data_IF_008974708438
#
_entry.id   IF_008974708438
#
_cell.length_a   1.000
_cell.length_b   1.000
_cell.length_c   1.000
_cell.angle_alpha   90.00
_cell.angle_beta   90.00
_cell.angle_gamma   90.00
#
_symmetry.space_group_name_H-M   'P 1'
#
loop_
_entity.id
_entity.type
_entity.pdbx_description
1 polymer ?
#
# COMPACT_ATOMS: atom_id res chain seq x y z
N UNK A 1 -3.24 18.34 7.77
CA UNK A 1 -3.16 17.50 6.43
C UNK A 1 -2.58 16.19 6.83
N UNK A 2 -3.01 14.96 6.37
CA UNK A 2 -2.28 13.55 6.45
C UNK A 2 -1.65 13.73 5.06
N UNK A 3 0.14 13.28 4.79
CA UNK A 3 0.18 13.16 3.40
C UNK A 3 0.50 12.38 3.11
N UNK A 4 0.00 12.52 1.35
CA UNK A 4 -0.39 11.27 0.38
C UNK A 4 0.40 11.92 -0.57
N UNK A 5 1.10 10.56 -1.13
CA UNK A 5 1.78 10.59 -2.61
C UNK A 5 0.87 9.35 -3.28
N UNK A 6 0.56 9.78 -4.26
CA UNK A 6 0.23 8.71 -5.54
C UNK A 6 1.11 8.36 -6.81
N UNK A 7 1.41 7.79 -7.04
CA UNK A 7 2.53 7.18 -7.80
C UNK A 7 2.04 7.12 -8.86
N UNK A 8 3.22 8.12 -10.08
CA UNK A 8 2.48 8.88 -11.25
C UNK A 8 1.96 8.03 -12.45
N UNK A 9 1.90 6.73 -12.62
CA UNK A 9 1.20 6.00 -13.33
C UNK A 9 -0.02 5.76 -12.67
N UNK A 10 -0.43 5.61 -11.50
CA UNK A 10 -1.62 5.58 -10.74
C UNK A 10 -2.60 7.17 -11.15
N UNK A 11 -1.77 8.04 -10.38
CA UNK A 11 -2.73 9.52 -10.76
C UNK A 11 -2.87 9.31 -12.32
N UNK A 12 -1.90 9.18 -13.27
CA UNK A 12 -2.31 9.34 -14.70
C UNK A 12 -3.94 7.89 -15.21
N UNK A 13 -3.51 6.75 -14.59
CA UNK A 13 -4.91 5.98 -14.57
C UNK A 13 -6.04 6.73 -14.39
N UNK A 14 -6.42 7.11 -13.38
CA UNK A 14 -7.28 7.57 -12.62
C UNK A 14 -7.69 8.68 -13.36
N UNK A 15 -7.06 9.70 -13.26
CA UNK A 15 -7.29 10.79 -14.69
C UNK A 15 -7.76 10.72 -16.13
N UNK A 16 -7.49 9.16 -16.25
CA UNK A 16 -8.00 8.42 -17.89
C UNK A 16 -8.99 7.60 -17.86
N UNK A 17 -9.52 7.45 -16.37
CA UNK A 17 -10.63 6.41 -16.39
C UNK A 17 -9.94 5.39 -16.66
N UNK A 18 -8.93 5.06 -16.36
CA UNK A 18 -8.74 3.36 -16.19
C UNK A 18 -8.80 2.88 -14.89
N UNK A 19 -8.95 1.40 -15.03
CA UNK A 19 -9.14 0.61 -13.74
C UNK A 19 -7.77 0.31 -12.85
N UNK A 20 -7.91 0.87 -11.82
CA UNK A 20 -7.29 0.95 -10.42
C UNK A 20 -7.42 0.10 -9.69
N UNK A 21 -6.80 -1.25 -8.87
CA UNK A 21 -7.33 -1.38 -7.99
C UNK A 21 -6.14 -1.92 -6.48
N UNK A 22 -6.63 -1.12 -5.32
CA UNK A 22 -5.99 -0.78 -4.59
C UNK A 22 -5.90 -1.90 -3.60
N UNK A 23 -4.41 -2.93 -2.72
CA UNK A 23 -4.08 -3.80 -2.44
C UNK A 23 -3.60 -3.37 -1.33
N UNK A 24 -3.87 -3.80 0.09
CA UNK A 24 -3.25 -4.08 0.92
C UNK A 24 -1.64 -4.42 1.69
N UNK A 25 -1.05 -3.97 2.60
CA UNK A 25 0.14 -3.72 3.15
C UNK A 25 0.25 -5.06 4.20
N UNK A 26 -0.78 -5.34 5.00
CA UNK A 26 -0.11 -5.90 6.31
C UNK A 26 0.16 -7.35 5.74
N UNK A 27 -0.52 -7.84 4.51
CA UNK A 27 0.35 -9.33 4.10
C UNK A 27 1.81 -9.47 4.05
N UNK A 28 2.24 -8.19 3.58
CA UNK A 28 3.88 -8.10 3.35
C UNK A 28 4.48 -8.07 4.56
N UNK A 29 4.21 -7.41 5.40
CA UNK A 29 4.94 -7.25 7.02
C UNK A 29 4.46 -8.16 8.42
N UNK A 30 3.32 -8.51 8.03
CA UNK A 30 2.64 -9.09 9.41
C UNK A 30 2.18 -10.19 8.88
N UNK A 31 1.57 -10.57 7.78
CA UNK A 31 1.14 -11.76 6.77
C UNK A 31 2.19 -13.49 6.65
N UNK A 32 3.11 -13.11 6.22
CA UNK A 32 3.90 -13.82 5.76
C UNK A 32 5.78 -13.86 6.31
N UNK A 33 6.52 -14.60 6.00
CA UNK A 33 7.78 -14.81 6.18
C UNK A 33 8.52 -13.81 4.95
N UNK A 34 9.71 -13.10 5.20
CA UNK A 34 10.50 -13.15 4.14
C UNK A 34 10.92 -14.20 3.57
N UNK A 35 11.13 -14.38 1.84
CA UNK A 35 10.77 -13.71 1.03
C UNK A 35 9.37 -14.05 0.58
N UNK A 36 8.35 -14.94 1.26
CA UNK A 36 6.99 -15.22 0.90
C UNK A 36 6.89 -13.83 0.43
N UNK A 37 6.45 -12.98 1.62
CA UNK A 37 5.74 -11.88 2.05
C UNK A 37 5.97 -11.02 0.77
N UNK A 38 7.70 -10.83 0.11
CA UNK A 38 7.33 -10.18 -1.17
C UNK A 38 6.79 -10.77 -2.48
N UNK A 39 7.40 -12.53 -2.63
CA UNK A 39 6.71 -12.91 -3.80
C UNK A 39 5.19 -12.64 -3.49
N UNK A 40 4.73 -12.94 -2.86
CA UNK A 40 3.21 -13.03 -2.61
C UNK A 40 2.64 -11.34 -2.91
N UNK A 41 2.92 -10.75 -2.95
CA UNK A 41 3.02 -8.92 -2.92
C UNK A 41 2.80 -8.53 -4.32
N UNK A 42 3.95 -9.29 -5.14
CA UNK A 42 4.41 -9.13 -6.60
C UNK A 42 3.28 -10.13 -7.42
N UNK A 43 3.33 -11.46 -6.85
CA UNK A 43 2.16 -11.84 -6.95
C UNK A 43 0.86 -11.15 -7.41
N UNK A 44 0.18 -10.57 -5.83
CA UNK A 44 -1.07 -9.93 -6.37
C UNK A 44 -0.83 -9.18 -7.08
N UNK A 45 -0.18 -8.24 -7.32
CA UNK A 45 0.53 -7.05 -8.15
C UNK A 45 -0.29 -7.46 -9.63
N UNK A 46 0.78 -8.69 -10.05
CA UNK A 46 0.56 -9.15 -11.41
C UNK A 46 -0.75 -9.78 -11.72
N UNK A 47 -0.79 -10.50 -10.66
CA UNK A 47 -2.52 -10.74 -10.58
C UNK A 47 -3.81 -9.60 -11.35
N UNK A 48 -3.63 -8.77 -10.59
CA UNK A 48 -4.55 -7.41 -11.25
C UNK A 48 -3.72 -6.55 -12.48
N UNK A 49 -2.98 -6.79 -12.73
CA UNK A 49 -2.12 -6.70 -14.31
C UNK A 49 -2.47 -7.50 -15.48
N UNK A 50 -2.29 -8.70 -14.93
CA UNK A 50 -3.30 -10.03 -15.86
C UNK A 50 -4.95 -9.52 -16.16
N UNK A 51 -5.35 -9.40 -15.13
CA UNK A 51 -6.87 -8.88 -14.89
C UNK A 51 -7.31 -7.31 -16.15
N UNK A 52 -6.06 -7.02 -16.28
CA UNK A 52 -6.62 -5.74 -17.42
C UNK A 52 -6.04 -4.27 -16.37
N UNK A 53 -6.34 -4.57 -14.68
CA UNK A 53 -5.99 -3.12 -14.05
C UNK A 53 -4.91 -2.71 -13.57
N UNK A 54 -4.31 -1.62 -12.96
CA UNK A 54 -3.13 -1.10 -12.40
C UNK A 54 -3.84 -1.87 -10.80
N UNK A 55 -1.82 -2.07 -10.44
CA UNK A 55 -2.18 -2.29 -9.10
C UNK A 55 -2.08 -1.31 -8.14
N UNK A 56 -2.32 -1.01 -7.17
CA UNK A 56 -2.05 0.41 -5.81
C UNK A 56 -2.03 -0.84 -4.59
N UNK A 57 -0.56 -1.24 -5.00
CA UNK A 57 -0.69 -1.32 -2.96
C UNK A 57 -0.07 -0.08 -2.57
N UNK A 58 -0.71 -0.08 -0.92
CA UNK A 58 -0.93 1.06 -0.21
C UNK A 58 0.50 0.10 0.70
N UNK A 59 0.58 1.91 1.94
CA UNK A 59 1.64 1.73 2.57
C UNK A 59 1.58 3.35 2.89
N UNK A 60 2.42 3.41 4.33
CA UNK A 60 3.15 4.24 5.21
C UNK A 60 4.55 3.88 4.92
N UNK A 61 5.23 5.09 4.61
CA UNK A 61 6.78 4.70 4.60
C UNK A 61 7.20 6.22 5.42
N UNK A 62 7.73 6.20 6.45
CA UNK A 62 8.36 7.32 6.96
C UNK A 62 7.19 8.10 7.05
N UNK A 63 5.87 7.90 7.20
CA UNK A 63 4.30 8.72 8.11
C UNK A 63 4.05 9.64 6.81
N UNK A 64 4.39 8.92 5.32
CA UNK A 64 3.80 9.44 4.31
C UNK A 64 3.16 8.36 3.77
N UNK A 65 1.54 8.83 3.29
CA UNK A 65 0.59 7.41 2.95
C UNK A 65 1.35 7.17 1.10
N UNK A 66 1.73 6.25 0.94
CA UNK A 66 1.94 5.75 -0.67
C UNK A 66 0.41 5.27 -1.38
N UNK A 67 0.13 5.72 -2.24
CA UNK A 67 -0.53 5.22 -3.18
C UNK A 67 0.35 4.30 -4.50
N UNK A 68 0.23 3.32 -4.28
CA UNK A 68 1.15 2.75 -5.39
C UNK A 68 2.70 2.83 -4.75
N UNK A 69 2.82 1.23 -4.80
CA UNK A 69 4.48 1.38 -4.14
C UNK A 69 5.33 1.08 -5.38
N UNK A 70 6.61 1.63 -5.41
CA UNK A 70 7.79 0.94 -5.99
C UNK A 70 8.44 -0.68 -5.93
N UNK A 71 8.71 -1.39 -6.75
CA UNK A 71 9.36 -2.66 -6.48
C UNK A 71 10.28 -2.30 -5.34
N UNK A 72 11.21 -1.15 -5.40
CA UNK A 72 12.11 -1.15 -4.09
C UNK A 72 11.36 -0.77 -2.85
N UNK A 73 10.23 -0.44 -2.79
CA UNK A 73 9.75 -0.05 -1.76
C UNK A 73 8.53 -0.99 -0.84
N UNK A 74 8.08 -2.14 -1.64
CA UNK A 74 8.12 -3.22 -1.85
C UNK A 74 9.10 -3.86 -1.14
N UNK A 75 10.43 -3.87 -1.65
CA UNK A 75 11.25 -4.77 -0.65
C UNK A 75 11.90 -3.90 0.09
N UNK A 76 11.59 -3.00 0.28
CA UNK A 76 12.19 -2.14 1.73
C UNK A 76 11.29 -2.81 2.34
N UNK A 77 9.71 -2.89 2.68
CA UNK A 77 8.64 -2.61 3.71
C UNK A 77 9.02 -4.92 4.30
N UNK A 78 9.31 -5.50 2.94
CA UNK A 78 9.50 -6.98 3.31
C UNK A 78 10.66 -7.51 3.67
N UNK A 79 11.51 -6.47 3.79
CA UNK A 79 12.89 -6.75 4.32
C UNK A 79 12.55 -6.42 6.01
N UNK A 80 11.28 -5.52 6.60
CA UNK A 80 12.10 -4.87 7.74
C UNK A 80 11.80 -5.99 8.62
N UNK A 81 12.47 -5.62 9.82
CA UNK A 81 12.21 -6.90 10.84
C UNK A 81 10.79 -6.95 11.81
N UNK A 82 10.59 -7.92 11.89
CA UNK A 82 9.30 -8.56 12.83
C UNK A 82 9.40 -7.06 14.07
N UNK A 83 7.91 -6.05 13.81
CA UNK A 83 7.70 -5.42 14.87
C UNK A 83 8.14 -4.03 14.84
N UNK A 84 8.86 -3.55 13.84
CA UNK A 84 9.17 -2.16 13.37
C UNK A 84 8.24 -1.62 12.14
N UNK A 85 7.44 -2.15 11.69
CA UNK A 85 6.56 -1.12 10.78
C UNK A 85 5.08 -1.34 11.66
N UNK A 86 4.87 -0.39 11.54
CA UNK A 86 3.13 -0.94 12.50
C UNK A 86 2.23 -1.02 11.88
N UNK A 87 1.05 -2.28 12.33
CA UNK A 87 0.06 -2.37 11.67
C UNK A 87 -0.62 -1.56 11.42
N UNK A 88 -1.44 -0.59 10.61
CA UNK A 88 -1.73 0.62 10.87
C UNK A 88 -3.72 0.45 10.63
N UNK A 89 -4.46 0.48 11.05
CA UNK A 89 -5.44 0.76 10.84
C UNK A 89 -5.83 2.05 11.09
N UNK A 90 -7.04 2.28 11.18
CA UNK A 90 -8.33 4.02 11.31
C UNK A 90 -7.47 4.56 12.08
N UNK A 91 -7.65 4.16 13.51
CA UNK A 91 -6.55 4.92 14.45
C UNK A 91 -5.36 5.26 14.77
N UNK A 92 -4.46 4.18 13.84
CA UNK A 92 -3.25 4.42 13.59
C UNK A 92 -2.42 5.37 13.16
N UNK A 93 -3.32 5.88 11.71
CA UNK A 93 -2.20 6.27 10.92
C UNK A 93 -2.17 8.18 11.55
N UNK A 94 -2.58 8.50 12.35
CA UNK A 94 -2.45 10.14 12.77
C UNK A 94 -1.00 9.83 13.61
N UNK A 95 -0.65 8.40 14.44
CA UNK A 95 0.03 8.17 15.11
C UNK A 95 1.09 7.97 14.03
N UNK A 96 1.00 6.82 13.06
CA UNK A 96 2.64 7.02 12.56
C UNK A 96 2.48 7.79 11.26
N UNK A 97 1.96 8.60 11.11
CA UNK A 97 2.05 10.25 10.23
C UNK A 97 2.85 10.96 11.66
N UNK A 98 2.98 11.04 12.39
CA UNK A 98 3.06 12.16 13.36
C UNK A 98 4.47 11.55 14.17
N UNK A 99 5.00 10.41 14.04
CA UNK A 99 6.29 9.82 14.32
C UNK A 99 7.02 9.65 12.87
N UNK A 100 6.68 9.66 12.07
CA UNK A 100 7.29 9.11 10.77
C UNK A 100 7.81 7.94 10.59
N UNK A 101 6.67 6.96 11.12
CA UNK A 101 6.70 5.90 11.17
C UNK A 101 6.91 4.83 10.04
N UNK A 102 7.36 4.08 9.37
CA UNK A 102 6.81 3.17 8.54
C UNK A 102 4.87 2.19 8.82
N UNK A 103 4.43 2.34 7.97
CA UNK A 103 2.82 1.51 8.82
C UNK A 103 2.53 0.60 7.30
N UNK A 104 2.33 -0.54 7.54
CA UNK A 104 1.56 -1.61 6.94
C UNK A 104 -0.07 -1.39 6.71
N UNK A 105 -0.53 -1.30 6.13
CA UNK A 105 -2.00 -0.80 5.99
C UNK A 105 -3.25 -2.44 6.06
N UNK A 106 -3.66 -2.15 6.95
CA UNK A 106 -4.92 -3.17 7.35
C UNK A 106 -6.04 -2.98 6.24
N UNK A 107 -6.65 -3.86 6.14
CA UNK A 107 -8.32 -3.51 4.56
C UNK A 107 -8.64 -2.07 5.47
N UNK A 108 -8.71 -2.05 6.75
CA UNK A 108 -9.57 -0.68 6.61
C UNK A 108 -9.05 0.92 6.35
N UNK A 109 -7.58 0.29 7.12
CA UNK A 109 -6.53 1.75 6.68
C UNK A 109 -6.31 1.83 5.16
N UNK A 110 -6.08 0.53 4.46
CA UNK A 110 -6.32 0.17 2.77
C UNK A 110 -7.28 1.51 2.00
N UNK A 111 -8.75 0.65 2.96
CA UNK A 111 -10.19 1.17 2.05
C UNK A 111 -9.68 2.67 2.18
N UNK A 112 -9.54 3.48 3.66
CA UNK A 112 -9.30 4.53 3.64
C UNK A 112 -8.65 5.67 2.44
N UNK A 113 -7.52 5.21 2.85
CA UNK A 113 -6.48 6.02 2.22
C UNK A 113 -6.12 5.22 -0.06
N UNK A 114 -7.51 4.48 -0.62
CA UNK A 114 -7.72 4.49 -1.40
C UNK A 114 -8.92 5.37 -1.63
N UNK A 115 -10.02 5.24 -1.01
CA UNK A 115 -10.90 6.30 -1.00
C UNK A 115 -10.38 7.87 -0.80
N UNK A 116 -9.16 8.19 -0.40
CA UNK A 116 -8.83 9.86 -0.40
C UNK A 116 -7.79 10.03 -1.81
N UNK A 117 -7.69 8.63 -2.72
CA UNK A 117 -7.18 8.80 -3.76
C UNK A 117 -8.36 8.53 -4.70
N UNK A 118 -9.54 8.38 -4.30
CA UNK A 118 -10.43 8.17 -5.73
C UNK A 118 -10.32 7.11 -6.39
N UNK A 119 -9.88 6.16 -5.41
CA UNK A 119 -9.99 4.48 -6.07
C UNK A 119 -11.14 3.37 -5.55
N UNK A 120 -11.94 3.16 -5.92
CA UNK A 120 -13.39 2.42 -5.49
C UNK A 120 -12.91 0.77 -5.50
N UNK A 121 -12.06 0.31 -5.66
CA UNK A 121 -11.88 -1.28 -5.67
C UNK A 121 -10.68 -1.59 -4.71
N UNK A 122 -11.22 -2.52 -4.03
CA UNK A 122 -9.98 -2.96 -3.12
C UNK A 122 -10.46 -4.71 -2.73
N UNK A 123 -9.09 -5.26 -3.41
CA UNK A 123 -8.87 -6.89 -3.30
C UNK A 123 -7.94 -7.33 -2.21
#
# INVERSE_FOLDING_TARGET
MIPLKIKPDIEAALAAGQPVVALESTVITHGLPYPDNLNTARLMEAAVREGGALPATIALIQGVIHIGLTDEQLCYLAERPAGTVRKCSRRDFAITVANKEDGATTVAGTMIAAAMAGIPIFA
#
